data_IF_768260224362
#
_entry.id   IF_768260224362
#
_cell.length_a   1.000
_cell.length_b   1.000
_cell.length_c   1.000
_cell.angle_alpha   90.00
_cell.angle_beta   90.00
_cell.angle_gamma   90.00
#
_symmetry.space_group_name_H-M   'P 1'
#
loop_
_entity.id
_entity.type
_entity.pdbx_description
1 polymer ?
#
# COMPACT_ATOMS: atom_id res chain seq x y z
N UNK A 1 -37.21 6.41 -26.59
CA UNK A 1 -37.72 6.08 -25.20
C UNK A 1 -37.34 4.60 -24.84
N UNK A 2 -36.47 4.33 -23.67
CA UNK A 2 -36.07 4.75 -22.81
C UNK A 2 -34.95 4.21 -21.95
N UNK A 3 -33.71 4.06 -22.44
CA UNK A 3 -32.61 2.67 -21.76
C UNK A 3 -31.79 3.47 -20.27
N UNK A 4 -31.87 4.96 -20.24
CA UNK A 4 -31.31 5.77 -19.42
C UNK A 4 -31.83 5.60 -17.66
N UNK A 5 -33.34 5.24 -17.84
CA UNK A 5 -33.74 4.81 -16.23
C UNK A 5 -33.56 4.07 -15.63
N UNK A 6 -32.79 2.79 -16.12
CA UNK A 6 -32.62 1.56 -15.44
C UNK A 6 -31.35 1.52 -14.62
N UNK A 7 -30.31 2.76 -15.30
CA UNK A 7 -28.84 2.29 -14.98
C UNK A 7 -29.14 3.19 -13.42
N UNK A 8 -29.57 4.52 -13.44
CA UNK A 8 -29.55 5.46 -12.25
C UNK A 8 -29.98 4.85 -11.09
N UNK A 9 -30.74 3.83 -11.38
CA UNK A 9 -31.93 3.13 -9.86
C UNK A 9 -30.89 2.05 -9.18
N UNK A 10 -30.44 1.24 -9.89
CA UNK A 10 -29.02 0.36 -9.78
C UNK A 10 -27.69 1.47 -9.05
N UNK A 11 -27.16 2.25 -9.42
CA UNK A 11 -26.74 2.98 -8.25
C UNK A 11 -27.04 3.90 -7.35
N UNK A 12 -28.25 3.94 -7.27
CA UNK A 12 -28.83 4.64 -5.95
C UNK A 12 -28.93 3.69 -5.19
N UNK A 13 -29.29 2.28 -5.35
CA UNK A 13 -29.89 1.38 -4.62
C UNK A 13 -28.26 0.75 -3.94
N UNK A 14 -27.29 0.55 -4.68
CA UNK A 14 -26.10 0.29 -4.66
C UNK A 14 -25.61 1.06 -3.29
N UNK A 15 -25.62 2.74 -3.57
CA UNK A 15 -25.08 3.84 -2.44
C UNK A 15 -25.70 3.51 -1.54
N UNK A 16 -27.00 3.34 -1.13
CA UNK A 16 -27.80 3.77 0.26
C UNK A 16 -27.32 1.60 1.08
N UNK A 17 -27.44 1.29 -0.27
CA UNK A 17 -27.03 -0.20 0.84
C UNK A 17 -25.81 -0.36 1.35
N UNK A 18 -24.93 0.94 1.09
CA UNK A 18 -22.95 0.79 1.86
C UNK A 18 -23.04 1.81 2.81
N UNK A 19 -24.20 2.41 3.02
CA UNK A 19 -23.94 3.47 4.02
C UNK A 19 -25.21 3.59 5.46
N UNK A 20 -24.99 2.27 5.33
CA UNK A 20 -26.00 1.82 6.50
C UNK A 20 -25.79 -0.24 7.18
N UNK A 21 -24.47 -0.17 7.71
CA UNK A 21 -24.61 -1.30 9.03
C UNK A 21 -23.46 -0.62 10.05
N UNK A 22 -23.56 -0.54 10.98
CA UNK A 22 -22.74 -0.07 12.31
C UNK A 22 -21.68 -0.54 13.12
N UNK A 23 -20.78 -0.08 13.41
CA UNK A 23 -20.19 0.50 15.05
C UNK A 23 -19.67 -0.78 15.34
N UNK A 24 -19.31 -2.67 14.83
CA UNK A 24 -18.71 -3.45 15.01
C UNK A 24 -17.58 -4.08 13.85
N UNK A 25 -16.19 -3.39 13.89
CA UNK A 25 -15.70 -4.57 13.04
C UNK A 25 -14.94 -5.33 13.78
N UNK A 26 -15.90 -6.51 14.69
CA UNK A 26 -15.14 -7.70 14.93
C UNK A 26 -14.40 -8.79 14.08
N UNK A 27 -13.53 -8.24 13.34
CA UNK A 27 -13.11 -9.32 12.18
C UNK A 27 -12.58 -10.69 12.25
N UNK A 28 -13.59 -11.24 12.31
CA UNK A 28 -13.43 -13.19 12.73
C UNK A 28 -12.82 -13.34 11.23
N UNK A 29 -12.34 -12.65 10.13
CA UNK A 29 -12.19 -13.26 9.09
C UNK A 29 -11.55 -14.00 8.41
N UNK A 30 -12.30 -15.51 8.28
CA UNK A 30 -11.54 -16.40 7.69
C UNK A 30 -10.17 -16.07 7.06
N UNK A 31 -8.60 -17.15 7.00
CA UNK A 31 -8.49 -17.14 6.53
C UNK A 31 -8.87 -16.85 4.20
N UNK A 32 -9.60 -17.78 4.25
CA UNK A 32 -10.09 -18.03 2.88
C UNK A 32 -10.92 -16.92 2.37
N UNK A 33 -11.09 -15.61 3.19
CA UNK A 33 -12.01 -14.24 3.60
C UNK A 33 -10.91 -13.25 3.28
N UNK A 34 -10.16 -13.23 3.79
CA UNK A 34 -9.12 -12.41 3.60
C UNK A 34 -7.69 -12.57 2.15
N UNK A 35 -7.53 -13.75 2.60
CA UNK A 35 -7.06 -14.02 0.76
C UNK A 35 -7.82 -13.48 -0.24
N UNK A 36 -9.01 -13.81 -0.53
CA UNK A 36 -9.86 -13.63 -2.05
C UNK A 36 -9.94 -11.93 -1.58
N UNK A 37 -10.20 -11.04 -0.31
CA UNK A 37 -9.98 -9.46 -0.74
C UNK A 37 -8.57 -8.91 -0.31
N UNK A 38 -7.07 -9.83 0.15
CA UNK A 38 -5.99 -9.48 -0.80
C UNK A 38 -6.30 -9.14 -2.17
N UNK A 39 -6.46 -10.66 -2.85
CA UNK A 39 -6.02 -10.87 -4.40
C UNK A 39 -7.03 -9.72 -5.26
N UNK A 40 -8.38 -9.83 -4.58
CA UNK A 40 -8.98 -8.14 -5.44
C UNK A 40 -8.56 -7.21 -5.02
N UNK A 41 -7.79 -6.85 -4.21
CA UNK A 41 -7.35 -5.25 -3.42
C UNK A 41 -6.31 -5.72 -4.91
N UNK A 42 -4.91 -6.34 -4.55
CA UNK A 42 -3.76 -6.68 -5.46
C UNK A 42 -4.31 -6.68 -6.55
N UNK A 43 -5.28 -7.13 -7.60
CA UNK A 43 -5.37 -6.90 -8.91
C UNK A 43 -5.83 -5.25 -9.37
N UNK A 44 -6.77 -5.15 -8.43
CA UNK A 44 -7.10 -3.58 -8.53
C UNK A 44 -6.39 -2.53 -8.74
N UNK A 45 -5.53 -2.85 -7.54
CA UNK A 45 -4.37 -1.39 -6.87
C UNK A 45 -3.03 -1.79 -7.95
N UNK A 46 -2.88 -3.09 -7.98
CA UNK A 46 -1.58 -3.34 -9.09
C UNK A 46 -0.73 -4.48 -8.03
N UNK A 47 -0.22 -5.68 -8.56
CA UNK A 47 1.22 -6.31 -7.66
C UNK A 47 2.26 -5.46 -7.85
N UNK A 48 2.88 -5.42 -6.62
CA UNK A 48 4.87 -5.33 -6.82
C UNK A 48 5.45 -6.21 -7.24
N UNK A 49 5.98 -6.33 -8.32
CA UNK A 49 6.55 -7.24 -9.48
C UNK A 49 7.03 -6.92 -10.22
N UNK A 50 8.50 -7.69 -10.05
CA UNK A 50 10.05 -7.43 -11.33
C UNK A 50 9.69 -7.63 -12.54
N UNK A 51 8.54 -8.15 -13.13
CA UNK A 51 8.31 -7.96 -13.98
C UNK A 51 8.36 -6.84 -15.35
N UNK A 52 9.20 -6.51 -15.87
CA UNK A 52 9.51 -5.03 -17.10
C UNK A 52 8.06 -4.33 -17.36
N UNK A 53 6.89 -5.20 -17.94
CA UNK A 53 5.32 -4.71 -18.20
C UNK A 53 4.94 -4.58 -17.50
N UNK A 54 4.95 -4.48 -15.75
CA UNK A 54 4.02 -3.82 -14.89
C UNK A 54 5.16 -2.87 -14.17
N UNK A 55 6.27 -2.91 -14.27
CA UNK A 55 6.94 -1.17 -14.19
C UNK A 55 6.97 -0.39 -15.28
N UNK A 56 6.96 -0.93 -16.70
CA UNK A 56 6.17 0.08 -17.66
C UNK A 56 5.22 0.70 -17.43
N UNK A 57 3.67 -0.28 -16.79
CA UNK A 57 2.64 0.33 -16.48
C UNK A 57 2.68 1.52 -15.41
N UNK A 58 3.44 0.95 -14.49
CA UNK A 58 3.75 1.80 -13.23
C UNK A 58 4.34 3.18 -13.62
N UNK A 59 5.22 2.93 -14.15
CA UNK A 59 5.70 4.34 -15.23
C UNK A 59 5.08 5.26 -15.67
N UNK A 60 4.23 4.56 -16.90
CA UNK A 60 3.24 5.58 -17.95
C UNK A 60 2.37 5.96 -16.58
N UNK A 61 1.89 5.25 -15.40
CA UNK A 61 0.73 5.90 -14.76
C UNK A 61 1.35 6.73 -13.55
N UNK A 62 2.49 7.00 -13.48
CA UNK A 62 3.75 8.39 -12.69
C UNK A 62 3.64 7.25 -11.71
N UNK A 63 3.87 6.08 -11.10
CA UNK A 63 3.76 5.25 -9.62
C UNK A 63 4.87 5.08 -9.10
N UNK A 64 6.14 5.28 -10.14
CA UNK A 64 7.14 4.76 -9.42
C UNK A 64 7.86 6.29 -8.78
N UNK A 65 8.65 5.73 -7.57
CA UNK A 65 9.76 6.90 -7.16
C UNK A 65 10.80 7.23 -8.21
N UNK A 66 10.30 8.89 -7.98
CA UNK A 66 12.22 9.21 -8.67
C UNK A 66 13.25 8.84 -8.30
N UNK A 67 14.11 8.38 -9.49
CA UNK A 67 15.79 8.23 -9.43
C UNK A 67 16.01 9.48 -8.73
N UNK A 68 16.49 9.78 -7.48
CA UNK A 68 17.72 10.00 -6.57
C UNK A 68 19.18 10.09 -7.22
N UNK A 69 19.34 11.24 -7.55
CA UNK A 69 21.20 11.14 -7.99
C UNK A 69 21.83 10.91 -6.86
N UNK A 70 22.64 9.86 -6.84
CA UNK A 70 23.83 9.30 -6.37
C UNK A 70 24.72 10.60 -5.46
N UNK A 71 25.07 11.80 -6.31
CA UNK A 71 25.55 13.15 -6.10
C UNK A 71 24.49 13.95 -4.98
N UNK A 72 23.38 13.82 -4.82
CA UNK A 72 22.10 14.58 -3.97
C UNK A 72 22.19 13.90 -2.52
N UNK A 73 22.91 14.84 -2.18
CA UNK A 73 23.26 14.35 -0.24
C UNK A 73 22.06 14.48 0.37
N UNK A 74 22.11 13.14 1.74
CA UNK A 74 20.76 12.85 2.52
C UNK A 74 20.93 14.07 2.96
N UNK A 75 19.68 14.89 3.67
CA UNK A 75 18.72 16.56 3.77
C UNK A 75 19.07 16.79 5.21
N UNK A 76 19.71 15.47 6.13
CA UNK A 76 20.90 15.55 7.56
C UNK A 76 21.72 14.78 7.27
N UNK A 77 22.18 15.02 8.44
CA UNK A 77 23.57 14.27 8.95
C UNK A 77 23.28 13.18 10.04
N UNK A 78 23.37 12.07 8.92
CA UNK A 78 23.20 10.92 9.66
C UNK A 78 24.28 10.39 10.73
N UNK A 79 24.96 10.79 10.96
CA UNK A 79 26.01 10.76 12.39
C UNK A 79 25.51 11.04 13.42
N UNK A 80 26.30 9.92 14.32
CA UNK A 80 25.38 9.71 15.36
C UNK A 80 24.34 8.92 15.56
N UNK A 81 23.03 9.19 14.38
CA UNK A 81 21.77 8.48 14.61
C UNK A 81 21.85 6.57 15.12
N UNK A 82 22.58 6.33 14.78
CA UNK A 82 23.29 4.72 15.03
C UNK A 82 23.55 4.57 16.18
N UNK A 83 23.58 3.33 17.11
CA UNK A 83 24.09 3.08 17.98
C UNK A 83 25.51 2.52 18.12
N UNK A 84 26.53 2.76 18.71
CA UNK A 84 27.91 2.41 19.03
C UNK A 84 27.88 1.08 18.87
N UNK A 85 27.18 0.12 19.19
CA UNK A 85 27.26 -1.50 18.91
C UNK A 85 25.49 -1.73 18.82
N UNK A 86 25.52 -3.04 18.17
CA UNK A 86 24.12 -3.87 17.93
C UNK A 86 23.07 -3.63 19.34
N UNK A 87 22.47 -3.04 19.72
CA UNK A 87 21.49 -3.56 20.67
C UNK A 87 20.83 -4.80 20.62
N UNK A 88 20.98 -5.48 21.73
CA UNK A 88 20.13 -6.90 22.04
C UNK A 88 19.05 -7.04 22.57
N UNK A 89 18.16 -5.65 22.72
CA UNK A 89 16.72 -5.91 22.94
C UNK A 89 16.23 -4.59 22.32
N UNK A 90 14.68 -4.32 22.40
CA UNK A 90 13.87 -3.81 21.20
C UNK A 90 13.92 -2.26 21.98
N UNK A 91 13.72 -2.23 23.40
CA UNK A 91 14.03 -1.39 24.47
C UNK A 91 15.14 -0.17 23.98
N UNK A 92 16.05 -0.77 23.66
CA UNK A 92 17.25 -0.01 23.32
C UNK A 92 17.38 0.26 21.85
N UNK A 93 16.82 0.24 21.10
CA UNK A 93 16.74 0.05 19.51
C UNK A 93 16.68 1.57 18.89
N UNK A 94 17.58 2.31 18.10
CA UNK A 94 16.93 3.43 18.01
C UNK A 94 17.24 3.53 16.18
N UNK A 95 16.27 4.35 15.75
CA UNK A 95 15.70 4.58 14.41
C UNK A 95 17.23 4.28 13.23
N UNK A 96 18.36 4.78 13.79
CA UNK A 96 19.32 5.13 12.67
C UNK A 96 20.13 2.88 13.33
N UNK A 97 19.75 2.26 14.08
CA UNK A 97 20.04 0.85 13.87
C UNK A 97 19.40 0.10 12.90
N UNK A 98 18.31 0.36 12.23
CA UNK A 98 17.50 -0.23 11.60
C UNK A 98 17.91 -0.09 10.07
N UNK A 99 18.10 -1.35 9.13
CA UNK A 99 18.76 -1.11 7.69
C UNK A 99 17.72 -1.28 7.19
N UNK A 100 17.26 -0.87 6.41
CA UNK A 100 15.67 -1.54 5.50
C UNK A 100 16.68 -1.48 3.87
N UNK A 101 16.39 -3.28 3.53
CA UNK A 101 16.01 -3.38 2.62
C UNK A 101 14.97 -3.01 1.52
N UNK A 102 15.22 -3.09 0.60
CA UNK A 102 13.86 -2.92 -0.40
C UNK A 102 14.11 -3.60 -1.14
N UNK A 103 13.12 -4.45 -1.98
CA UNK A 103 13.09 -5.29 -3.39
C UNK A 103 11.52 -4.85 -4.25
N UNK A 104 11.78 -5.17 -5.48
CA UNK A 104 10.81 -4.59 -6.59
C UNK A 104 10.56 -5.46 -7.54
#
# INVERSE_FOLDING_TARGET
MTMIGKITVITIIFATKFIENDSSIKFTLSLKQFERIRDVMLTTVGRSTSSARYLQRAKSLGKLQPKVSEDVPFPCDPKGFRSKTRPSSVHRLRPGDIDVVGAL
#
